data_IF_086812276335
#
_entry.id   IF_086812276335
#
_cell.length_a   1.000
_cell.length_b   1.000
_cell.length_c   1.000
_cell.angle_alpha   90.00
_cell.angle_beta   90.00
_cell.angle_gamma   90.00
#
_symmetry.space_group_name_H-M   'P 1'
#
loop_
_entity.id
_entity.type
_entity.pdbx_description
1 polymer ?
#
# COMPACT_ATOMS: atom_id res chain seq x y z
N UNK A 1 25.40 -16.02 0.84
CA UNK A 1 24.33 -15.69 2.16
C UNK A 1 23.48 -14.71 1.74
N UNK A 2 23.70 -13.55 0.89
CA UNK A 2 22.43 -12.21 1.00
C UNK A 2 21.90 -13.28 -0.22
N UNK A 3 22.09 -13.89 -1.37
CA UNK A 3 21.34 -14.88 -1.91
C UNK A 3 20.28 -15.37 -1.67
N UNK A 4 20.63 -16.30 -1.17
CA UNK A 4 20.02 -17.45 -0.13
C UNK A 4 18.44 -16.79 0.63
N UNK A 5 19.07 -15.70 1.42
CA UNK A 5 18.16 -14.60 2.38
C UNK A 5 16.85 -13.85 0.92
N UNK A 6 16.95 -13.58 0.07
CA UNK A 6 15.98 -13.26 -0.96
C UNK A 6 15.29 -13.99 -1.51
N UNK A 7 15.98 -15.43 -2.14
CA UNK A 7 15.32 -16.21 -2.46
C UNK A 7 14.57 -17.22 -1.47
N UNK A 8 14.66 -17.51 -0.44
CA UNK A 8 14.03 -17.74 1.12
C UNK A 8 12.59 -16.49 0.93
N UNK A 9 12.55 -15.35 1.03
CA UNK A 9 12.16 -14.29 0.88
C UNK A 9 11.08 -14.77 -0.06
N UNK A 10 11.68 -14.61 -1.55
CA UNK A 10 10.23 -14.36 -2.27
C UNK A 10 9.60 -16.28 -2.41
N UNK A 11 10.29 -17.27 -1.92
CA UNK A 11 9.85 -18.98 -1.74
C UNK A 11 8.53 -18.84 -0.41
N UNK A 12 8.34 -17.81 0.65
CA UNK A 12 7.84 -17.54 1.87
C UNK A 12 6.67 -17.17 0.95
N UNK A 13 6.51 -15.95 -0.17
CA UNK A 13 5.34 -15.90 -0.59
C UNK A 13 4.55 -15.91 -1.57
N UNK A 14 5.58 -17.00 -2.49
CA UNK A 14 5.11 -17.38 -3.38
C UNK A 14 5.03 -19.14 -3.83
N UNK A 15 5.62 -19.60 -2.69
CA UNK A 15 6.02 -20.94 -2.63
C UNK A 15 5.15 -21.68 -1.93
N UNK A 16 3.61 -21.03 -1.10
CA UNK A 16 2.42 -21.76 -0.71
C UNK A 16 2.03 -22.55 -1.53
N UNK A 17 1.75 -23.64 -2.04
CA UNK A 17 0.49 -24.40 -3.04
C UNK A 17 -0.67 -23.75 -3.00
N UNK A 18 -0.81 -22.73 -2.55
CA UNK A 18 -2.22 -21.92 -2.76
C UNK A 18 -1.90 -20.73 -2.53
N UNK A 19 -2.27 -20.07 -4.09
CA UNK A 19 -2.25 -18.79 -4.34
C UNK A 19 -2.74 -17.07 -3.22
N UNK A 20 -1.77 -16.55 -2.42
CA UNK A 20 -1.80 -15.85 -1.52
C UNK A 20 -1.87 -14.63 -2.28
N UNK A 21 -2.70 -13.40 -1.80
CA UNK A 21 -2.69 -11.95 -2.50
C UNK A 21 -2.23 -10.87 -0.74
N UNK A 22 -1.27 -10.55 -0.98
CA UNK A 22 -0.85 -9.57 0.21
C UNK A 22 -1.11 -8.11 -0.76
N UNK A 23 -1.60 -7.06 0.28
CA UNK A 23 -2.04 -5.59 0.27
C UNK A 23 -1.11 -5.16 0.93
N UNK A 24 -0.51 -4.32 0.27
CA UNK A 24 0.48 -3.11 0.64
C UNK A 24 -0.24 -1.96 1.06
N UNK A 25 -0.49 -1.35 1.98
CA UNK A 25 -1.34 0.05 2.14
C UNK A 25 0.35 1.59 2.27
N UNK A 26 0.35 2.37 1.27
CA UNK A 26 1.29 3.47 1.50
C UNK A 26 0.25 4.85 1.09
N UNK A 27 1.38 5.36 2.64
CA UNK A 27 1.00 6.49 2.62
C UNK A 27 1.27 7.34 1.79
N UNK A 28 -0.04 8.14 2.03
CA UNK A 28 -0.38 9.10 0.89
C UNK A 28 -1.63 9.98 0.41
N UNK A 29 -2.10 10.73 1.27
CA UNK A 29 -3.78 10.96 0.99
C UNK A 29 -4.48 11.41 0.08
N UNK A 30 -3.13 12.28 -0.66
CA UNK A 30 -4.03 13.02 -2.37
C UNK A 30 -3.33 12.96 -3.14
N UNK A 31 -1.75 12.33 -2.60
CA UNK A 31 -1.19 12.31 -4.42
C UNK A 31 0.07 11.14 -4.15
N UNK A 32 0.13 10.17 -5.01
CA UNK A 32 0.13 8.66 -5.13
C UNK A 32 1.88 8.62 -5.44
N UNK A 33 2.40 9.65 -5.34
CA UNK A 33 4.01 9.50 -5.73
C UNK A 33 4.39 8.12 -4.93
N UNK A 34 4.35 7.85 -3.45
CA UNK A 34 4.82 6.78 -2.55
C UNK A 34 4.51 5.63 -3.44
N UNK A 35 3.26 5.85 -3.29
CA UNK A 35 2.53 4.12 -3.76
C UNK A 35 2.85 3.87 -5.29
N UNK A 36 2.87 5.39 -6.47
CA UNK A 36 3.53 4.83 -7.59
C UNK A 36 5.06 4.76 -7.87
N UNK A 37 5.67 4.79 -6.76
CA UNK A 37 7.28 4.14 -6.52
C UNK A 37 7.55 2.53 -6.29
N UNK A 38 6.38 2.17 -6.24
CA UNK A 38 5.95 0.82 -5.18
C UNK A 38 6.30 0.23 -7.59
N UNK A 39 6.42 1.05 -8.15
CA UNK A 39 6.29 0.00 -9.92
C UNK A 39 7.77 -0.16 -9.71
N UNK A 40 9.07 0.55 -8.99
CA UNK A 40 10.24 0.58 -8.57
C UNK A 40 10.84 -1.10 -8.38
N UNK A 41 10.38 -1.55 -8.00
CA UNK A 41 10.47 -2.81 -7.04
C UNK A 41 10.24 -3.87 -8.68
N UNK A 42 9.91 -3.49 -9.17
CA UNK A 42 10.32 -4.39 -10.51
C UNK A 42 11.77 -4.24 -10.84
N UNK A 43 12.77 -5.88 -11.14
CA UNK A 43 13.92 -5.99 -11.40
C UNK A 43 14.37 -7.13 -12.16
N UNK A 44 14.99 -7.92 -12.90
CA UNK A 44 15.56 -8.93 -13.11
C UNK A 44 15.46 -10.10 -12.12
N UNK A 45 15.55 -9.66 -11.22
CA UNK A 45 15.38 -10.77 -9.91
C UNK A 45 13.80 -10.78 -9.72
N UNK A 46 12.75 -9.45 -9.60
CA UNK A 46 11.80 -9.37 -8.23
C UNK A 46 10.88 -9.14 -9.56
N UNK A 47 9.42 -9.79 -9.62
CA UNK A 47 8.53 -9.42 -10.61
C UNK A 47 7.58 -8.32 -10.29
N UNK A 48 8.00 -7.49 -8.92
CA UNK A 48 7.90 -6.27 -8.47
C UNK A 48 5.63 -6.29 -7.86
N UNK A 49 5.51 -5.36 -8.14
CA UNK A 49 3.64 -5.23 -7.72
C UNK A 49 2.83 -5.77 -8.90
N UNK A 50 2.18 -6.19 -8.67
CA UNK A 50 0.87 -6.85 -9.85
C UNK A 50 -0.19 -6.09 -10.12
N UNK A 51 -0.50 -5.33 -9.41
CA UNK A 51 -1.65 -4.36 -9.27
C UNK A 51 -1.07 -2.55 -8.20
N UNK A 52 -1.03 -1.59 -8.69
CA UNK A 52 -0.87 -0.52 -8.54
C UNK A 52 -2.56 0.55 -8.42
N UNK A 53 -2.86 1.46 -7.18
CA UNK A 53 -3.91 2.17 -7.16
C UNK A 53 -3.36 3.47 -6.50
N UNK A 54 -4.17 4.36 -7.04
CA UNK A 54 -3.72 5.74 -6.83
C UNK A 54 -4.98 6.17 -5.86
N UNK A 55 -4.23 7.85 -5.77
CA UNK A 55 -5.60 8.47 -4.86
C UNK A 55 -6.30 9.25 -6.07
N UNK A 56 -5.40 9.76 -7.33
CA UNK A 56 -5.74 10.62 -7.58
C UNK A 56 -6.89 9.84 -9.06
N UNK A 57 -6.70 8.44 -9.16
CA UNK A 57 -8.13 8.15 -9.77
C UNK A 57 -9.27 7.44 -9.05
N UNK A 58 -10.51 7.67 -9.72
CA UNK A 58 -11.25 7.07 -8.82
C UNK A 58 -11.09 5.26 -8.58
N UNK A 59 -11.74 5.13 -7.54
CA UNK A 59 -11.20 3.60 -7.03
C UNK A 59 -12.88 2.49 -7.36
N UNK A 60 -12.98 1.66 -8.36
CA UNK A 60 -13.79 0.94 -8.64
C UNK A 60 -13.72 -0.83 -8.03
N UNK A 61 -14.25 -0.72 -7.30
CA UNK A 61 -14.16 -2.10 -6.47
C UNK A 61 -14.40 -3.58 -7.23
N UNK A 62 -15.51 -3.25 -8.08
CA UNK A 62 -15.52 -4.25 -9.34
C UNK A 62 -14.84 -4.48 -9.46
N UNK A 63 -14.18 -3.49 -10.89
CA UNK A 63 -13.05 -3.64 -11.30
C UNK A 63 -12.11 -4.43 -10.95
N UNK A 64 -11.67 -3.60 -9.70
CA UNK A 64 -10.18 -4.39 -9.15
C UNK A 64 -10.63 -5.75 -8.57
N UNK A 65 -11.88 -6.04 -8.04
CA UNK A 65 -11.97 -7.80 -7.57
C UNK A 65 -11.84 -8.48 -9.17
N UNK A 66 -12.76 -7.85 -10.37
CA UNK A 66 -12.38 -8.67 -11.61
C UNK A 66 -10.76 -9.01 -11.91
N UNK A 67 -10.02 -7.68 -11.65
CA UNK A 67 -8.53 -8.11 -11.68
C UNK A 67 -8.09 -9.23 -10.80
N UNK A 68 -8.44 -8.89 -9.86
CA UNK A 68 -7.65 -9.97 -8.65
C UNK A 68 -8.08 -11.26 -9.15
N UNK A 69 -9.14 -11.70 -9.67
CA UNK A 69 -9.91 -12.83 -9.55
C UNK A 69 -9.42 -13.56 -10.88
N UNK A 70 -8.58 -12.75 -12.08
CA UNK A 70 -8.54 -13.19 -13.32
C UNK A 70 -6.88 -13.07 -12.83
N UNK A 71 -6.16 -12.60 -12.23
CA UNK A 71 -5.08 -12.95 -11.69
C UNK A 71 -4.42 -14.25 -10.97
N UNK A 72 -5.54 -14.62 -9.88
CA UNK A 72 -6.03 -15.52 -8.89
C UNK A 72 -5.95 -17.08 -9.83
N UNK A 73 -6.84 -16.66 -10.65
CA UNK A 73 -7.11 -17.38 -11.98
C UNK A 73 -5.89 -18.21 -12.28
N UNK A 74 -4.50 -17.92 -12.72
CA UNK A 74 -3.37 -18.29 -12.74
C UNK A 74 -2.24 -18.82 -12.22
N UNK A 75 -3.24 -18.89 -10.59
CA UNK A 75 -2.51 -20.14 -9.71
C UNK A 75 -1.08 -19.24 -8.86
N UNK A 76 -1.30 -18.17 -8.51
CA UNK A 76 0.14 -17.17 -8.37
C UNK A 76 0.08 -16.60 -7.55
N UNK A 77 0.47 -16.28 -6.75
CA UNK A 77 0.51 -15.30 -5.93
C UNK A 77 1.09 -13.90 -6.11
N UNK A 78 -0.05 -13.03 -5.53
CA UNK A 78 0.38 -11.39 -6.08
C UNK A 78 0.71 -10.41 -5.40
N UNK A 79 0.92 -9.36 -5.51
CA UNK A 79 1.07 -7.74 -4.19
C UNK A 79 0.38 -6.99 -5.61
N UNK A 80 -0.40 -6.08 -4.08
CA UNK A 80 -0.98 -4.89 -4.74
C UNK A 80 -0.55 -3.60 -3.81
N UNK A 81 -0.15 -2.93 -4.55
CA UNK A 81 0.10 -1.41 -4.00
C UNK A 81 -1.06 -0.65 -3.70
N UNK A 82 -1.64 -0.40 -2.68
CA UNK A 82 -2.54 0.34 -2.57
C UNK A 82 -2.22 2.15 -2.01
N UNK A 83 -3.06 3.04 -2.30
CA UNK A 83 -2.73 4.38 -1.52
C UNK A 83 -3.90 4.20 -0.22
N UNK A 84 -3.23 5.03 0.89
CA UNK A 84 -4.15 5.24 1.76
C UNK A 84 -5.33 5.84 1.64
N UNK A 85 -4.92 7.00 0.69
CA UNK A 85 -6.12 7.96 0.23
C UNK A 85 -7.24 7.75 -0.88
N UNK A 86 -7.03 6.14 -0.89
CA UNK A 86 -8.17 6.22 -2.87
C UNK A 86 -9.92 6.23 -2.13
N UNK A 87 -10.62 6.66 -3.30
CA UNK A 87 -12.08 6.47 -2.92
C UNK A 87 -12.23 6.19 -4.07
N UNK A 88 -13.50 5.82 -3.63
CA UNK A 88 -14.85 5.28 -4.28
C UNK A 88 -15.69 6.75 -5.18
N UNK A 89 -16.49 6.41 -6.38
CA UNK A 89 -16.82 6.96 -7.31
C UNK A 89 -17.89 7.90 -6.03
N UNK A 90 -18.19 8.03 -5.40
CA UNK A 90 -19.25 8.88 -4.51
C UNK A 90 -17.92 9.88 -3.55
N UNK A 91 -17.12 9.74 -3.54
CA UNK A 91 -15.99 10.61 -2.80
C UNK A 91 -15.50 10.26 -1.61
N UNK A 92 -15.95 9.47 -0.82
CA UNK A 92 -15.95 8.13 0.33
C UNK A 92 -14.13 7.17 0.25
N UNK A 93 -13.68 7.54 1.23
CA UNK A 93 -12.41 7.00 1.17
C UNK A 93 -12.84 5.47 1.04
N UNK A 94 -11.97 4.59 0.71
CA UNK A 94 -12.05 2.78 0.77
C UNK A 94 -12.49 2.56 2.01
N UNK A 95 -11.47 2.38 2.95
CA UNK A 95 -11.63 2.13 3.99
C UNK A 95 -12.91 2.79 5.00
N UNK A 96 -13.38 3.57 4.90
CA UNK A 96 -15.06 3.91 5.07
C UNK A 96 -16.19 3.49 4.94
N UNK A 97 -15.89 2.19 4.13
CA UNK A 97 -16.83 0.84 3.28
C UNK A 97 -16.55 0.14 4.71
N UNK A 98 -15.65 0.09 5.55
CA UNK A 98 -15.34 -0.92 6.46
C UNK A 98 -16.85 -0.64 7.64
N UNK A 99 -17.39 -1.25 8.70
CA UNK A 99 -18.24 -1.06 9.56
C UNK A 99 -17.40 -0.80 10.70
N UNK A 100 -15.90 -0.74 10.49
CA UNK A 100 -15.43 -0.09 11.89
C UNK A 100 -14.99 1.53 11.99
N UNK A 101 -15.01 1.78 13.55
CA UNK A 101 -15.71 3.39 13.77
C UNK A 101 -14.38 3.85 13.13
N UNK A 102 -14.86 5.40 12.90
CA UNK A 102 -13.73 6.13 12.84
C UNK A 102 -12.98 6.48 13.98
N UNK A 103 -11.98 6.70 14.05
CA UNK A 103 -11.12 7.57 14.93
C UNK A 103 -11.03 9.17 14.27
N UNK A 104 -11.27 10.05 14.97
CA UNK A 104 -11.10 11.44 14.20
C UNK A 104 -10.47 12.01 15.41
N UNK A 105 -9.13 13.02 15.04
CA UNK A 105 -8.21 13.51 15.70
C UNK A 105 -9.22 15.17 16.62
N UNK A 106 -8.36 16.03 17.51
CA UNK A 106 -9.09 17.07 17.89
C UNK A 106 -9.23 18.09 16.43
N UNK A 107 -8.45 17.41 15.60
CA UNK A 107 -8.67 18.42 14.62
C UNK A 107 -9.71 18.69 13.49
N UNK A 108 -10.40 17.23 13.67
CA UNK A 108 -11.56 16.72 12.98
C UNK A 108 -10.87 16.05 11.56
N UNK A 109 -9.41 15.13 11.50
CA UNK A 109 -8.97 14.98 10.49
C UNK A 109 -9.15 13.53 10.78
N UNK A 110 -10.11 12.54 10.58
CA UNK A 110 -10.05 11.27 10.27
C UNK A 110 -8.93 10.01 9.77
N UNK A 111 -8.86 9.43 10.79
CA UNK A 111 -7.26 8.38 10.62
C UNK A 111 -7.50 7.78 9.25
N UNK A 112 -6.62 7.70 8.77
CA UNK A 112 -6.42 7.28 7.19
C UNK A 112 -5.94 6.06 7.33
N UNK A 113 -6.42 4.63 7.71
CA UNK A 113 -5.84 3.56 7.56
C UNK A 113 -6.93 2.36 7.38
N UNK A 114 -6.52 1.46 7.00
CA UNK A 114 -7.41 0.50 6.71
C UNK A 114 -8.00 -0.27 5.19
N UNK A 115 -7.35 0.94 4.25
CA UNK A 115 -8.14 0.13 3.00
C UNK A 115 -7.61 -1.08 2.57
N UNK A 116 -6.67 -1.51 3.41
CA UNK A 116 -5.76 -2.51 2.61
C UNK A 116 -6.67 -4.14 3.38
N UNK A 117 -7.02 -3.79 4.96
CA UNK A 117 -7.77 -4.37 5.62
C UNK A 117 -8.80 -4.69 4.52
N UNK A 118 -9.47 -3.68 4.84
CA UNK A 118 -11.14 -3.92 4.04
C UNK A 118 -10.81 -4.46 2.35
N UNK A 119 -10.16 -4.65 2.18
CA UNK A 119 -9.75 -5.29 0.66
C UNK A 119 -9.52 -6.10 0.68
N UNK A 120 -8.85 -6.68 1.38
CA UNK A 120 -8.33 -8.38 2.16
C UNK A 120 -9.29 -9.02 2.55
N UNK A 121 -9.98 -8.75 3.07
CA UNK A 121 -11.58 -9.05 3.76
C UNK A 121 -12.28 -9.26 2.30
N UNK A 122 -12.59 -8.31 1.62
CA UNK A 122 -13.63 -8.81 1.01
C UNK A 122 -13.16 -9.80 -0.07
N UNK A 123 -11.64 -9.53 -0.26
CA UNK A 123 -11.23 -10.44 -1.29
C UNK A 123 -10.99 -12.12 -0.65
N UNK A 124 -10.90 -12.10 0.75
CA UNK A 124 -10.82 -13.65 1.45
C UNK A 124 -12.24 -13.90 1.42
N UNK A 125 -13.33 -13.35 2.03
CA UNK A 125 -14.69 -13.69 1.92
C UNK A 125 -15.77 -13.87 0.45
N UNK A 126 -15.32 -13.26 -0.75
CA UNK A 126 -15.56 -13.46 -2.38
C UNK A 126 -15.06 -14.52 -2.68
N UNK A 127 -13.96 -14.33 -2.97
CA UNK A 127 -12.29 -15.84 -3.80
C UNK A 127 -12.18 -16.72 -2.62
N UNK A 128 -12.17 -16.66 -1.43
CA UNK A 128 -11.56 -17.82 -0.69
C UNK A 128 -10.10 -17.48 -0.11
N UNK A 129 -9.47 -16.38 -0.84
CA UNK A 129 -7.90 -16.98 -1.13
C UNK A 129 -7.68 -16.07 0.11
N UNK A 130 -6.16 -16.76 0.25
CA UNK A 130 -5.20 -16.18 1.69
C UNK A 130 -5.32 -15.07 1.44
N UNK A 131 -5.31 -13.97 2.34
CA UNK A 131 -5.14 -12.55 1.98
C UNK A 131 -3.95 -12.31 3.19
N UNK A 132 -3.45 -11.27 2.76
CA UNK A 132 -2.64 -10.07 3.83
C UNK A 132 -2.60 -8.59 4.05
N UNK A 133 -3.23 -8.21 4.84
CA UNK A 133 -3.00 -6.58 4.52
C UNK A 133 -1.96 -6.33 5.47
N UNK A 134 -0.86 -5.26 4.68
CA UNK A 134 0.06 -5.06 5.35
C UNK A 134 0.14 -3.44 5.22
N UNK A 135 0.15 -2.41 6.41
CA UNK A 135 -0.34 -1.07 6.57
C UNK A 135 1.13 -0.97 7.11
N UNK A 136 1.87 0.20 5.92
CA UNK A 136 3.60 0.63 6.84
C UNK A 136 3.04 1.81 7.28
N UNK A 137 2.19 2.51 7.36
CA UNK A 137 1.99 3.83 8.75
C UNK A 137 3.49 3.92 8.80
N UNK A 138 3.72 4.34 10.36
CA UNK A 138 4.63 4.88 11.04
C UNK A 138 6.36 3.98 10.44
N UNK A 139 6.33 2.96 9.99
CA UNK A 139 7.00 2.48 9.68
C UNK A 139 7.78 3.07 8.03
N UNK A 140 7.11 3.55 7.58
CA UNK A 140 7.23 4.71 6.46
C UNK A 140 8.04 5.76 6.78
N UNK A 141 7.39 6.54 7.65
CA UNK A 141 8.22 7.36 8.06
C UNK A 141 9.98 7.13 8.70
N UNK A 142 10.09 5.68 9.82
CA UNK A 142 11.16 5.36 10.46
C UNK A 142 12.35 4.91 9.39
N UNK A 143 12.02 4.84 7.88
CA UNK A 143 12.96 4.50 6.73
C UNK A 143 14.06 5.09 6.54
N UNK A 144 14.77 5.95 7.71
CA UNK A 144 15.81 7.32 7.90
C UNK A 144 17.25 6.41 6.89
N UNK A 145 17.47 5.38 6.55
CA UNK A 145 18.00 4.78 5.86
C UNK A 145 18.08 4.47 4.50
N UNK A 146 16.75 4.84 3.77
CA UNK A 146 16.58 5.24 2.84
C UNK A 146 16.28 6.55 1.92
N UNK A 147 16.47 7.31 3.21
CA UNK A 147 16.34 8.89 2.69
C UNK A 147 17.07 9.72 1.32
N UNK A 148 16.88 10.02 0.82
CA UNK A 148 17.44 11.02 -0.09
C UNK A 148 18.40 12.11 0.49
N UNK A 149 19.45 12.32 -0.38
CA UNK A 149 20.41 13.31 0.47
C UNK A 149 19.83 15.02 0.28
N UNK A 150 18.98 15.33 -0.91
CA UNK A 150 18.04 15.94 -1.28
C UNK A 150 16.91 16.45 0.39
N UNK A 151 15.75 15.49 0.25
CA UNK A 151 14.68 15.42 1.65
C UNK A 151 15.72 15.38 2.80
N UNK A 152 17.20 15.40 2.94
CA UNK A 152 17.53 15.45 4.31
C UNK A 152 17.97 17.01 4.56
N UNK A 153 18.59 17.39 3.15
CA UNK A 153 18.96 19.04 2.87
C UNK A 153 17.62 20.16 3.25
N UNK A 154 16.68 19.54 2.53
CA UNK A 154 15.43 20.24 2.43
C UNK A 154 14.57 20.35 3.87
N UNK A 155 14.52 19.30 4.65
CA UNK A 155 14.29 19.09 5.75
C UNK A 155 15.29 20.21 6.94
N UNK A 156 16.67 20.28 6.81
CA UNK A 156 17.27 20.85 8.05
C UNK A 156 16.66 22.60 7.26
N UNK A 157 17.16 22.51 6.21
CA UNK A 157 16.87 23.94 5.46
C UNK A 157 15.66 24.43 5.88
N UNK A 158 14.01 23.68 5.69
CA UNK A 158 12.59 24.73 6.45
C UNK A 158 12.92 24.16 7.84
N UNK A 159 13.56 23.62 8.31
CA UNK A 159 12.93 23.55 9.71
C UNK A 159 14.50 24.99 10.24
N UNK A 160 15.19 24.76 9.92
CA UNK A 160 16.35 26.65 10.35
C UNK A 160 15.52 27.71 9.75
N UNK A 161 14.73 27.67 8.64
CA UNK A 161 14.07 28.76 8.10
C UNK A 161 12.94 29.36 8.88
N UNK A 162 11.84 28.31 9.83
CA UNK A 162 11.16 28.02 10.71
C UNK A 162 11.81 28.91 12.13
N UNK A 163 12.33 28.40 12.61
CA UNK A 163 13.17 28.62 13.75
C UNK A 163 13.59 30.61 13.55
N UNK A 164 14.33 30.45 12.49
CA UNK A 164 14.50 32.21 12.30
C UNK A 164 13.42 33.12 12.22
N UNK A 165 12.15 32.99 11.41
CA UNK A 165 10.64 33.29 11.34
C UNK A 165 10.07 33.54 12.52
N UNK A 166 10.19 33.03 13.42
CA UNK A 166 9.51 32.79 15.07
C UNK A 166 10.74 33.63 15.73
#
# INVERSE_FOLDING_TARGET
LHLLSRRQRQMCIRDSDYPTVTIVEIMGRNAGWLTAAAALAKSDDCEGVDLIYLPEKVFDIDHFMARVKEIAAKGRSMVIAVSEGIKVADGRYVFELSEHVEFVDAFGHKQLAGSAKFLANKIGAELGIKTRAIELSTLQRCAAHMTSRTDITEAFNVGGAAVKAA
#
